data_IF_626957874394
#
_entry.id   IF_626957874394
#
_cell.length_a   1.000
_cell.length_b   1.000
_cell.length_c   1.000
_cell.angle_alpha   90.00
_cell.angle_beta   90.00
_cell.angle_gamma   90.00
#
_symmetry.space_group_name_H-M   'P 1'
#
loop_
_entity.id
_entity.type
_entity.pdbx_description
1 polymer ?
#
# COMPACT_ATOMS: atom_id res chain seq x y z
N UNK A 1 -2.78 -22.97 -26.02
CA UNK A 1 -2.26 -23.52 -24.64
C UNK A 1 -3.79 -23.99 -24.07
N UNK A 2 -3.60 -24.70 -22.95
CA UNK A 2 -5.02 -24.91 -21.80
C UNK A 2 -5.59 -23.81 -21.75
N UNK A 3 -7.09 -23.47 -21.94
CA UNK A 3 -7.55 -22.23 -21.62
C UNK A 3 -7.42 -22.24 -19.57
N UNK A 4 -7.13 -23.05 -19.44
CA UNK A 4 -7.04 -23.37 -17.53
C UNK A 4 -5.56 -23.31 -17.35
N UNK A 5 -5.19 -22.76 -15.99
CA UNK A 5 -3.24 -22.78 -16.11
C UNK A 5 -3.51 -23.45 -14.48
N UNK A 6 -2.88 -24.27 -14.34
CA UNK A 6 -2.57 -24.45 -12.93
C UNK A 6 -1.50 -23.75 -12.02
N UNK A 7 -1.98 -23.10 -11.00
CA UNK A 7 -1.64 -21.54 -10.46
C UNK A 7 -1.34 -21.95 -8.86
N UNK A 8 -0.19 -22.10 -8.91
CA UNK A 8 0.45 -20.97 -7.29
C UNK A 8 0.45 -20.00 -7.23
N UNK A 9 -0.64 -19.80 -5.89
CA UNK A 9 -0.80 -18.08 -5.49
C UNK A 9 0.21 -17.87 -4.33
N UNK A 10 0.74 -16.87 -4.07
CA UNK A 10 1.66 -16.54 -3.06
C UNK A 10 1.36 -15.06 -2.65
N UNK A 11 0.67 -14.70 -1.42
CA UNK A 11 0.14 -13.42 -0.73
C UNK A 11 -0.21 -13.44 0.38
N UNK A 12 -0.22 -12.25 1.07
CA UNK A 12 -0.54 -12.31 2.21
C UNK A 12 -1.75 -11.49 3.37
N UNK A 13 -1.80 -10.26 2.82
CA UNK A 13 -3.03 -9.30 3.47
C UNK A 13 -4.32 -9.31 2.43
N UNK A 14 -5.57 -8.86 2.72
CA UNK A 14 -6.46 -8.16 2.32
C UNK A 14 -6.39 -8.18 0.94
N UNK A 15 -5.47 -7.19 0.54
CA UNK A 15 -5.09 -7.17 -0.92
C UNK A 15 -5.38 -8.40 -2.21
N UNK A 16 -4.02 -9.11 -1.28
CA UNK A 16 -3.81 -10.23 -1.95
C UNK A 16 -5.26 -11.55 -2.02
N UNK A 17 -5.88 -11.72 -0.92
CA UNK A 17 -6.93 -12.65 -0.61
C UNK A 17 -8.10 -11.99 -1.72
N UNK A 18 -8.20 -11.05 -1.99
CA UNK A 18 -8.97 -10.28 -3.45
C UNK A 18 -8.23 -10.92 -4.77
N UNK A 19 -6.99 -10.85 -4.78
CA UNK A 19 -7.08 -11.37 -6.13
C UNK A 19 -6.60 -13.26 -5.69
N UNK A 20 -6.58 -13.80 -5.11
CA UNK A 20 -6.82 -15.06 -4.69
C UNK A 20 -8.61 -15.49 -5.04
N UNK A 21 -9.28 -15.02 -3.76
CA UNK A 21 -10.28 -15.30 -4.24
C UNK A 21 -11.27 -15.34 -6.54
N UNK A 22 -10.91 -13.78 -6.77
CA UNK A 22 -11.02 -13.96 -8.09
C UNK A 22 -10.76 -15.03 -9.00
N UNK A 23 -9.27 -15.52 -8.40
CA UNK A 23 -8.41 -16.55 -9.25
C UNK A 23 -9.50 -17.97 -8.80
N UNK A 24 -9.80 -18.28 -7.76
CA UNK A 24 -10.70 -19.08 -7.37
C UNK A 24 -12.07 -19.01 -8.15
N UNK A 25 -12.52 -18.36 -8.63
CA UNK A 25 -14.03 -18.00 -9.27
C UNK A 25 -13.92 -18.12 -10.63
N UNK A 26 -12.46 -18.29 -11.64
CA UNK A 26 -12.33 -18.49 -12.62
C UNK A 26 -12.03 -19.66 -13.11
N UNK A 27 -11.79 -20.02 -13.94
CA UNK A 27 -11.60 -21.26 -14.71
C UNK A 27 -10.20 -21.68 -14.98
N UNK A 28 -9.34 -21.40 -13.69
CA UNK A 28 -8.05 -21.76 -13.08
C UNK A 28 -7.87 -22.96 -12.01
N UNK A 29 -6.72 -23.49 -11.90
CA UNK A 29 -6.88 -24.29 -10.47
C UNK A 29 -5.83 -23.70 -9.74
N UNK A 30 -6.20 -23.09 -8.62
CA UNK A 30 -5.26 -22.69 -7.56
C UNK A 30 -4.88 -24.04 -7.04
N UNK A 31 -3.66 -24.23 -7.13
CA UNK A 31 -3.29 -25.85 -7.00
C UNK A 31 -2.24 -25.67 -5.15
N UNK A 32 -1.68 -24.63 -4.78
CA UNK A 32 -1.21 -24.25 -3.82
C UNK A 32 -1.44 -23.19 -3.43
N UNK A 33 -1.19 -22.33 -1.70
CA UNK A 33 -1.21 -20.94 -1.38
C UNK A 33 0.25 -21.03 -0.85
N UNK A 34 0.75 -19.98 -0.84
CA UNK A 34 2.10 -19.22 -0.21
C UNK A 34 1.54 -18.41 0.57
N UNK A 35 1.81 -18.16 2.14
CA UNK A 35 1.88 -17.32 2.91
C UNK A 35 2.52 -17.17 3.98
N UNK A 36 2.93 -15.62 4.56
CA UNK A 36 3.66 -15.34 5.80
C UNK A 36 3.45 -16.28 6.70
N UNK A 37 4.32 -16.77 7.46
CA UNK A 37 3.76 -17.74 8.77
C UNK A 37 2.97 -16.78 9.64
N UNK A 38 2.22 -17.12 10.64
CA UNK A 38 0.98 -16.67 11.05
C UNK A 38 1.73 -15.77 12.63
N UNK A 39 1.40 -14.53 12.58
CA UNK A 39 1.91 -13.57 13.34
C UNK A 39 1.29 -13.17 14.61
N UNK A 40 1.93 -12.75 15.62
CA UNK A 40 1.25 -12.12 16.72
C UNK A 40 0.52 -10.82 16.30
N UNK A 41 -1.02 -10.88 16.50
CA UNK A 41 -1.94 -9.54 15.67
C UNK A 41 -2.89 -9.43 17.06
N UNK A 42 -3.07 -7.92 16.93
CA UNK A 42 -3.51 -6.83 18.05
C UNK A 42 -3.49 -7.09 19.37
N UNK A 43 -4.66 -6.34 20.47
CA UNK A 43 -4.10 -6.67 21.72
C UNK A 43 -4.80 -8.45 22.21
N UNK A 44 -3.32 -8.22 23.14
CA UNK A 44 -3.53 -9.52 23.39
C UNK A 44 -2.59 -10.57 22.59
N UNK A 45 -1.84 -10.23 21.57
CA UNK A 45 -0.37 -11.18 20.96
C UNK A 45 -1.33 -12.24 20.53
N UNK A 46 -2.38 -12.63 20.19
CA UNK A 46 -3.05 -14.28 19.74
C UNK A 46 -2.57 -13.99 17.89
N UNK A 47 -1.71 -15.29 18.01
CA UNK A 47 -1.18 -15.49 16.72
C UNK A 47 -2.65 -15.90 15.87
N UNK A 48 -2.77 -15.23 14.74
CA UNK A 48 -3.83 -15.38 14.16
C UNK A 48 -3.61 -15.11 12.29
N UNK A 49 -4.39 -16.07 11.77
CA UNK A 49 -3.97 -16.28 9.88
C UNK A 49 -4.09 -15.37 9.41
N UNK A 50 -3.18 -15.28 8.56
CA UNK A 50 -3.75 -13.88 7.76
C UNK A 50 -4.78 -14.34 6.47
N UNK A 51 -5.26 -12.86 5.50
CA UNK A 51 -6.34 -13.59 5.22
C UNK A 51 -6.43 -14.05 3.86
N UNK A 52 -5.23 -14.32 3.23
CA UNK A 52 -4.68 -14.82 2.47
C UNK A 52 -4.80 -16.84 2.56
N UNK A 53 -4.30 -16.70 3.77
CA UNK A 53 -4.36 -18.48 4.53
C UNK A 53 -5.91 -18.48 4.71
N UNK A 54 -6.75 -17.81 5.55
CA UNK A 54 -7.80 -17.94 5.87
C UNK A 54 -9.07 -18.29 4.74
N UNK A 55 -8.74 -17.57 3.41
CA UNK A 55 -9.61 -18.27 2.71
C UNK A 55 -9.03 -19.13 1.93
N UNK A 56 -7.50 -19.04 1.84
CA UNK A 56 -7.41 -20.79 1.11
C UNK A 56 -7.57 -21.87 1.87
N UNK A 57 -7.92 -21.92 3.10
CA UNK A 57 -8.39 -22.85 4.15
C UNK A 57 -9.85 -22.39 3.70
N UNK A 58 -10.87 -21.99 3.64
CA UNK A 58 -12.10 -22.31 3.57
C UNK A 58 -12.48 -23.03 2.33
N UNK A 59 -11.23 -22.68 1.27
CA UNK A 59 -11.65 -23.54 0.17
C UNK A 59 -10.65 -25.24 -0.16
N UNK A 60 -10.21 -25.62 0.69
CA UNK A 60 -9.51 -26.41 0.80
C UNK A 60 -7.79 -26.48 0.01
N UNK A 61 -7.64 -25.00 -0.25
CA UNK A 61 -6.63 -25.11 -1.03
C UNK A 61 -4.76 -25.64 -0.06
N UNK A 62 -4.19 -26.19 -0.60
CA UNK A 62 -3.35 -26.29 0.39
C UNK A 62 -2.24 -25.18 0.04
N UNK A 63 -2.13 -24.57 1.63
CA UNK A 63 -1.01 -23.69 2.00
C UNK A 63 0.08 -24.37 3.22
N UNK A 64 1.30 -23.13 2.21
CA UNK A 64 2.68 -23.58 2.75
C UNK A 64 3.21 -22.34 3.26
N UNK A 65 3.99 -22.75 4.50
CA UNK A 65 4.43 -21.08 5.37
C UNK A 65 5.71 -21.31 5.62
N UNK A 66 6.73 -20.75 4.59
CA UNK A 66 8.32 -21.25 4.88
C UNK A 66 8.68 -19.96 5.43
N UNK A 67 9.30 -20.04 6.21
CA UNK A 67 10.14 -18.61 6.87
C UNK A 67 10.80 -18.06 5.86
N UNK A 68 11.26 -19.37 4.74
CA UNK A 68 12.76 -18.44 3.34
C UNK A 68 12.32 -19.39 2.79
N UNK A 69 12.52 -18.52 1.51
CA UNK A 69 12.43 -19.98 -0.21
C UNK A 69 13.71 -20.07 -0.77
N UNK A 70 14.84 -19.09 0.23
CA UNK A 70 16.34 -19.97 0.23
C UNK A 70 16.53 -20.95 0.05
N UNK A 71 15.97 -21.91 0.42
CA UNK A 71 16.34 -23.44 0.83
C UNK A 71 15.82 -24.37 0.04
N UNK A 72 16.91 -25.28 -0.44
CA UNK A 72 16.12 -26.03 -1.29
C UNK A 72 15.19 -27.22 -0.94
N UNK A 73 14.85 -27.27 0.34
CA UNK A 73 14.02 -28.16 1.21
C UNK A 73 12.58 -27.57 0.83
N UNK A 74 12.51 -26.42 0.53
CA UNK A 74 11.19 -25.28 0.44
C UNK A 74 10.67 -25.36 -1.28
N UNK A 75 11.15 -26.13 -2.04
CA UNK A 75 11.56 -25.80 -3.68
C UNK A 75 10.74 -27.04 -3.82
N UNK A 76 11.10 -28.35 -2.73
CA UNK A 76 10.45 -29.61 -3.30
C UNK A 76 8.92 -29.55 -3.33
N UNK A 77 8.16 -28.83 -2.56
CA UNK A 77 7.14 -28.75 -2.30
C UNK A 77 6.03 -27.92 -3.50
N UNK A 78 6.97 -26.72 -3.92
CA UNK A 78 6.74 -26.23 -5.17
C UNK A 78 6.51 -26.88 -6.29
N UNK A 79 7.33 -27.60 -6.64
CA UNK A 79 7.68 -28.48 -7.70
C UNK A 79 6.44 -29.70 -7.40
N UNK A 80 5.87 -30.44 -6.61
CA UNK A 80 4.72 -31.30 -6.07
C UNK A 80 3.66 -30.60 -6.42
N UNK A 81 3.53 -29.52 -6.95
CA UNK A 81 2.08 -28.55 -7.16
C UNK A 81 2.06 -28.79 -8.72
N UNK A 82 3.10 -29.03 -9.70
CA UNK A 82 3.03 -29.01 -11.12
C UNK A 82 2.61 -28.14 -11.99
N UNK A 83 2.92 -26.59 -11.31
CA UNK A 83 2.12 -25.32 -11.27
C UNK A 83 2.52 -24.88 -13.14
N UNK A 84 1.80 -24.15 -14.06
CA UNK A 84 2.35 -23.95 -14.61
C UNK A 84 2.57 -22.43 -14.65
N UNK A 85 2.56 -21.66 -13.42
CA UNK A 85 2.34 -19.98 -13.06
C UNK A 85 2.45 -20.05 -12.02
N UNK A 86 3.18 -18.86 -11.09
CA UNK A 86 3.19 -18.31 -9.91
C UNK A 86 3.10 -17.12 -10.27
N UNK A 87 1.47 -16.42 -9.67
CA UNK A 87 0.86 -15.56 -8.85
C UNK A 87 1.34 -14.98 -7.94
N UNK A 88 1.86 -14.01 -7.72
CA UNK A 88 2.64 -12.84 -6.56
C UNK A 88 1.61 -12.04 -6.28
N UNK A 89 1.25 -11.50 -5.15
CA UNK A 89 0.46 -10.06 -5.03
C UNK A 89 0.75 -9.86 -3.50
N UNK A 90 1.45 -9.07 -3.17
CA UNK A 90 2.02 -8.41 -1.71
C UNK A 90 2.39 -9.44 -0.49
N UNK A 91 3.09 -10.28 -1.32
CA UNK A 91 3.55 -11.68 -0.20
C UNK A 91 4.47 -11.27 0.95
N UNK A 92 5.50 -10.24 0.33
CA UNK A 92 6.21 -9.53 1.89
C UNK A 92 7.76 -10.82 1.70
N UNK A 93 8.26 -11.70 0.84
CA UNK A 93 9.32 -12.61 0.98
C UNK A 93 9.92 -12.20 -0.29
N UNK A 94 11.25 -11.95 -0.75
CA UNK A 94 12.20 -12.10 -1.66
C UNK A 94 12.30 -13.73 -2.66
N UNK A 95 11.70 -13.77 -4.08
CA UNK A 95 11.71 -15.22 -4.29
C UNK A 95 12.82 -15.08 -5.15
N UNK A 96 14.05 -16.06 -4.89
CA UNK A 96 15.30 -16.59 -5.50
C UNK A 96 14.85 -16.73 -6.97
N UNK A 97 15.61 -16.60 -7.48
CA UNK A 97 15.90 -16.65 -8.83
C UNK A 97 15.47 -18.44 -9.32
N UNK A 98 15.71 -19.28 -8.15
CA UNK A 98 15.69 -21.02 -8.01
C UNK A 98 14.06 -21.13 -8.17
N UNK A 99 13.33 -19.88 -7.42
CA UNK A 99 11.75 -20.31 -7.57
C UNK A 99 11.69 -19.90 -8.38
N UNK A 100 11.66 -18.00 -9.31
CA UNK A 100 10.98 -17.48 -10.06
C UNK A 100 11.21 -19.14 -11.26
N UNK A 101 12.33 -19.81 -11.35
CA UNK A 101 12.32 -21.12 -12.67
C UNK A 101 11.45 -22.38 -12.82
N UNK A 102 11.13 -22.28 -11.56
CA UNK A 102 9.93 -23.75 -10.91
C UNK A 102 8.52 -23.87 -11.85
N UNK A 103 7.68 -22.66 -12.40
CA UNK A 103 6.51 -22.61 -12.64
C UNK A 103 7.01 -22.40 -14.20
N UNK A 104 6.54 -23.09 -15.49
CA UNK A 104 6.86 -23.77 -16.69
C UNK A 104 6.36 -21.91 -17.09
N UNK A 105 5.69 -20.93 -16.87
CA UNK A 105 5.86 -19.77 -17.25
C UNK A 105 6.29 -18.83 -16.61
N UNK A 106 7.13 -19.04 -15.47
CA UNK A 106 7.53 -18.14 -14.26
C UNK A 106 6.42 -17.72 -13.30
N UNK A 107 7.04 -16.25 -12.54
CA UNK A 107 6.03 -16.12 -12.05
C UNK A 107 5.43 -14.23 -12.10
N UNK A 108 4.34 -14.06 -12.33
CA UNK A 108 3.95 -12.84 -12.53
C UNK A 108 3.16 -12.02 -10.66
N UNK A 109 3.76 -10.78 -11.46
CA UNK A 109 3.22 -9.85 -10.03
C UNK A 109 2.48 -9.07 -10.14
N UNK A 110 1.31 -8.82 -9.28
CA UNK A 110 0.55 -7.35 -8.99
C UNK A 110 0.99 -6.61 -8.48
N UNK A 111 1.56 -5.81 -9.30
CA UNK A 111 2.45 -4.17 -8.03
C UNK A 111 1.52 -3.12 -8.39
N UNK A 112 0.88 -2.90 -6.76
CA UNK A 112 0.39 -1.33 -7.01
C UNK A 112 0.75 0.35 -7.31
N UNK A 113 1.38 -0.07 -8.81
CA UNK A 113 1.89 1.45 -9.49
C UNK A 113 1.27 1.21 -11.01
N UNK A 114 1.63 2.51 -11.94
CA UNK A 114 1.64 2.09 -13.03
C UNK A 114 3.77 2.21 -13.09
N UNK A 115 3.96 0.82 -13.30
CA UNK A 115 5.86 0.83 -13.62
C UNK A 115 6.27 1.85 -14.74
N UNK A 116 7.33 1.92 -14.92
CA UNK A 116 8.46 1.92 -14.00
C UNK A 116 8.81 2.87 -13.07
N UNK A 117 7.20 3.82 -12.55
CA UNK A 117 7.61 4.31 -11.38
C UNK A 117 6.88 3.82 -10.38
N UNK A 118 7.56 3.82 -8.58
CA UNK A 118 7.26 3.56 -7.66
C UNK A 118 7.41 1.93 -7.55
N UNK A 119 8.48 1.51 -7.97
CA UNK A 119 9.10 0.40 -7.90
C UNK A 119 9.48 0.13 -6.14
N UNK A 120 9.21 -1.24 -5.40
CA UNK A 120 9.25 -1.13 -4.29
C UNK A 120 7.76 -1.37 -3.25
N UNK A 121 8.28 -1.01 -2.16
CA UNK A 121 7.18 -1.14 -0.91
C UNK A 121 6.15 -0.53 -0.28
N UNK A 122 6.09 0.91 -0.82
CA UNK A 122 4.63 1.55 -0.97
C UNK A 122 4.37 2.45 -1.91
N UNK A 123 4.07 1.49 -2.27
CA UNK A 123 3.64 2.58 -4.31
C UNK A 123 2.17 3.48 -3.95
N UNK A 124 1.52 2.57 -3.32
CA UNK A 124 -0.08 3.46 -3.24
C UNK A 124 0.40 4.37 -2.34
N UNK A 125 0.82 4.85 -1.15
CA UNK A 125 0.76 5.60 -0.12
C UNK A 125 1.93 6.29 -1.28
N UNK A 126 2.92 6.36 -1.94
CA UNK A 126 3.63 7.25 -2.35
C UNK A 126 3.49 7.77 -3.74
N UNK A 127 3.11 7.63 -4.61
CA UNK A 127 1.49 8.11 -5.18
C UNK A 127 1.28 9.43 -5.20
N UNK A 128 0.29 9.08 -4.05
CA UNK A 128 -0.44 9.51 -3.36
C UNK A 128 0.25 10.92 -2.39
N UNK A 129 1.33 10.44 -1.87
CA UNK A 129 2.20 11.30 -1.16
C UNK A 129 3.10 12.58 -1.89
N UNK A 130 3.23 11.91 -2.94
CA UNK A 130 3.80 12.91 -4.08
C UNK A 130 2.98 13.72 -5.11
N UNK A 131 1.86 13.61 -4.64
CA UNK A 131 0.84 14.26 -5.35
C UNK A 131 0.78 14.10 -6.97
N UNK A 132 1.01 12.68 -7.27
CA UNK A 132 0.43 12.31 -8.65
C UNK A 132 -1.18 12.47 -8.71
N UNK A 133 -1.77 12.60 -10.38
CA UNK A 133 -2.44 12.80 -10.31
C UNK A 133 -3.40 12.02 -10.93
N UNK A 134 -2.50 10.19 -10.99
CA UNK A 134 -3.15 8.64 -11.44
C UNK A 134 -2.40 8.09 -10.56
N UNK A 135 -2.73 6.61 -10.36
CA UNK A 135 -2.20 5.77 -10.20
C UNK A 135 -2.43 3.98 -10.49
N UNK A 136 -2.10 3.18 -10.40
CA UNK A 136 -3.08 2.14 -10.61
C UNK A 136 -2.41 0.56 -10.38
N UNK A 137 -2.01 -0.27 -11.07
CA UNK A 137 -1.89 -1.69 -11.18
C UNK A 137 -1.19 -1.72 -12.54
N UNK A 138 0.34 -2.68 -11.94
CA UNK A 138 0.94 -2.95 -13.41
C UNK A 138 1.06 -4.95 -13.35
N UNK A 139 0.46 -5.71 -14.14
CA UNK A 139 1.11 -6.65 -14.05
C UNK A 139 2.62 -7.09 -14.65
N UNK A 140 2.95 -7.71 -13.99
CA UNK A 140 4.27 -8.21 -14.92
C UNK A 140 5.10 -9.36 -14.25
N UNK A 141 6.04 -9.65 -15.58
CA UNK A 141 6.89 -10.92 -15.43
C UNK A 141 7.71 -10.44 -14.07
N UNK A 142 8.36 -11.44 -12.95
CA UNK A 142 9.19 -11.56 -12.15
C UNK A 142 10.57 -11.75 -12.72
N UNK A 143 11.73 -11.07 -12.25
CA UNK A 143 13.09 -11.52 -12.55
C UNK A 143 13.84 -11.10 -11.31
N UNK A 144 14.91 -11.60 -11.37
CA UNK A 144 16.00 -11.11 -10.35
C UNK A 144 15.62 -10.18 -9.43
N UNK A 145 14.97 -8.39 -10.08
CA UNK A 145 15.49 -7.61 -9.38
C UNK A 145 13.99 -7.08 -8.45
N UNK A 146 13.83 -5.75 -8.02
CA UNK A 146 12.90 -5.24 -7.34
C UNK A 146 12.19 -4.57 -8.23
N UNK A 147 11.06 -5.24 -8.78
CA UNK A 147 10.39 -4.80 -9.66
C UNK A 147 10.58 -4.49 -10.89
N UNK A 148 11.58 -5.09 -11.36
CA UNK A 148 12.18 -4.84 -12.58
C UNK A 148 12.04 -5.47 -13.74
N UNK A 149 11.29 -6.65 -13.86
CA UNK A 149 11.00 -7.56 -15.10
C UNK A 149 9.69 -6.40 -16.31
N UNK A 150 9.81 -7.24 -17.12
CA UNK A 150 8.73 -6.66 -18.13
C UNK A 150 7.62 -6.33 -17.51
N UNK A 151 6.86 -5.41 -18.12
CA UNK A 151 5.33 -4.84 -17.49
C UNK A 151 4.62 -6.10 -19.31
N UNK A 152 3.25 -6.34 -18.41
CA UNK A 152 2.63 -6.99 -19.77
C UNK A 152 1.13 -6.86 -19.55
N UNK A 153 1.09 -5.70 -18.34
CA UNK A 153 -0.65 -5.34 -18.62
C UNK A 153 -0.55 -3.91 -17.61
N UNK A 154 -1.15 -3.03 -17.57
CA UNK A 154 -1.55 -1.38 -16.84
C UNK A 154 -3.45 -1.48 -16.33
N UNK A 155 -3.81 -1.47 -15.65
CA UNK A 155 -4.65 -0.63 -15.46
C UNK A 155 -4.63 0.83 -14.15
N UNK A 156 -5.47 2.12 -14.88
CA UNK A 156 -4.48 3.58 -14.34
C UNK A 156 -6.17 3.59 -13.87
N UNK A 157 -6.66 4.04 -12.26
CA UNK A 157 -7.05 5.04 -11.73
C UNK A 157 -6.85 6.36 -11.03
N UNK A 158 -7.52 7.36 -11.45
CA UNK A 158 -7.09 9.23 -10.79
C UNK A 158 -7.67 8.86 -9.10
N UNK A 159 -6.43 9.86 -8.90
CA UNK A 159 -6.48 9.87 -7.17
C UNK A 159 -7.77 11.41 -6.99
N UNK A 160 -8.11 11.21 -6.50
CA UNK A 160 -8.93 12.57 -6.01
C UNK A 160 -8.63 13.57 -4.97
N UNK A 161 -9.29 14.58 -4.77
CA UNK A 161 -8.38 15.18 -3.71
C UNK A 161 -8.53 14.26 -1.80
N UNK A 162 -9.98 13.85 -1.68
CA UNK A 162 -10.24 13.10 -0.79
C UNK A 162 -9.65 11.89 -0.79
N UNK A 163 -9.07 11.26 -1.87
CA UNK A 163 -8.51 10.10 -1.53
C UNK A 163 -7.24 10.11 -0.42
N UNK A 164 -7.34 8.93 0.42
CA UNK A 164 -6.29 8.79 1.11
C UNK A 164 -5.86 7.29 1.06
N UNK A 165 -4.62 6.27 0.99
CA UNK A 165 -3.83 5.63 1.20
C UNK A 165 -5.07 3.91 1.20
N UNK A 166 -5.69 4.14 2.11
CA UNK A 166 -6.85 3.96 2.09
C UNK A 166 -8.04 3.58 1.22
N UNK A 167 -8.70 4.42 0.71
CA UNK A 167 -9.28 4.57 -0.55
C UNK A 167 -8.87 4.41 -1.91
N UNK A 168 -7.55 4.92 -1.68
CA UNK A 168 -6.75 4.18 -3.01
C UNK A 168 -6.46 2.59 -3.09
N UNK A 169 -6.19 2.22 -2.32
CA UNK A 169 -6.00 0.35 -1.69
C UNK A 169 -7.25 -0.31 -1.99
N UNK A 170 -8.74 0.41 -1.34
CA UNK A 170 -9.50 -0.07 -2.08
C UNK A 170 -9.84 -0.40 -3.80
N UNK A 171 -9.75 1.27 -3.86
CA UNK A 171 -9.68 0.88 -5.69
C UNK A 171 -9.13 0.14 -6.80
N UNK A 172 -7.76 0.04 -6.02
CA UNK A 172 -6.63 -0.75 -6.79
C UNK A 172 -7.05 -2.48 -6.53
N UNK A 173 -7.89 -2.68 -5.42
CA UNK A 173 -8.15 -4.00 -5.10
C UNK A 173 -9.03 -4.34 -5.85
N UNK A 174 -10.02 -3.61 -6.22
CA UNK A 174 -11.02 -3.82 -7.38
C UNK A 174 -10.69 -3.89 -8.84
N UNK A 175 -9.49 -2.98 -9.05
CA UNK A 175 -9.23 -3.45 -10.38
C UNK A 175 -8.18 -4.25 -11.00
N UNK A 176 -7.36 -4.98 -9.62
CA UNK A 176 -6.32 -5.55 -9.78
C UNK A 176 -6.55 -6.68 -10.11
N UNK A 177 -7.21 -7.77 -9.25
CA UNK A 177 -7.93 -8.96 -10.01
C UNK A 177 -8.54 -9.04 -11.22
N UNK A 178 -8.88 -7.93 -11.53
CA UNK A 178 -9.30 -8.01 -13.13
C UNK A 178 -8.40 -7.69 -13.77
N UNK A 179 -7.37 -6.73 -13.97
CA UNK A 179 -6.00 -6.66 -14.90
C UNK A 179 -5.07 -7.72 -14.43
N UNK A 180 -5.22 -9.44 -13.69
CA UNK A 180 -4.59 -10.31 -13.31
C UNK A 180 -5.66 -11.30 -14.39
N UNK A 181 -7.07 -11.26 -14.23
CA UNK A 181 -7.47 -12.14 -14.81
C UNK A 181 -7.66 -11.87 -16.64
N UNK A 182 -7.70 -10.85 -17.22
CA UNK A 182 -7.33 -10.38 -18.03
C UNK A 182 -6.00 -10.40 -18.93
N UNK A 183 -5.04 -10.67 -17.96
CA UNK A 183 -3.58 -10.99 -18.53
C UNK A 183 -3.23 -12.34 -18.62
N UNK A 184 -3.59 -12.99 -18.06
CA UNK A 184 -3.85 -14.85 -17.61
C UNK A 184 -4.71 -15.06 -19.36
N UNK A 185 -6.11 -14.53 -19.42
CA UNK A 185 -6.36 -14.59 -20.57
C UNK A 185 -5.56 -14.56 -22.14
N UNK A 186 -4.60 -13.17 -22.04
CA UNK A 186 -4.05 -12.84 -23.00
C UNK A 186 -2.70 -14.18 -22.93
N UNK A 187 -2.30 -14.05 -21.93
CA UNK A 187 -1.01 -15.49 -21.46
C UNK A 187 -1.78 -17.05 -22.43
N UNK A 188 -3.29 -17.16 -22.14
CA UNK A 188 -3.31 -18.41 -22.42
C UNK A 188 -3.64 -18.54 -24.13
N UNK A 189 -3.84 -17.09 -24.62
CA UNK A 189 -4.00 -16.81 -26.41
C UNK A 189 -2.83 -16.65 -26.90
N UNK A 190 -1.71 -16.76 -25.93
CA UNK A 190 -0.13 -16.11 -26.47
C UNK A 190 -0.27 -14.82 -27.44
N UNK A 191 -1.02 -13.38 -27.03
CA UNK A 191 -1.06 -12.31 -26.91
C UNK A 191 -0.79 -11.30 -26.11
N UNK A 192 -0.03 -11.97 -24.97
CA UNK A 192 0.87 -10.91 -24.64
C UNK A 192 2.09 -10.08 -25.46
N UNK A 193 2.32 -9.23 -24.62
CA UNK A 193 3.49 -8.19 -25.49
C UNK A 193 3.91 -7.37 -24.49
N UNK A 194 5.11 -8.24 -23.96
CA UNK A 194 5.60 -7.85 -22.59
C UNK A 194 6.69 -6.68 -23.07
N UNK A 195 6.89 -4.98 -22.21
CA UNK A 195 6.86 -4.37 -22.06
C UNK A 195 8.35 -3.91 -21.50
N UNK A 196 9.30 -4.30 -21.89
CA UNK A 196 10.54 -3.61 -21.20
C UNK A 196 10.56 -2.58 -20.53
N UNK A 197 10.78 -1.95 -18.88
CA UNK A 197 10.72 -0.39 -17.98
C UNK A 197 12.27 0.31 -18.62
N UNK A 198 11.56 1.41 -18.93
CA UNK A 198 12.63 2.70 -19.22
C UNK A 198 13.17 2.92 -17.69
N UNK A 199 14.77 3.12 -17.90
CA UNK A 199 15.43 2.92 -16.69
C UNK A 199 15.22 4.76 -16.58
N UNK A 200 14.73 5.50 -17.34
CA UNK A 200 14.91 7.27 -17.35
C UNK A 200 13.74 7.52 -16.30
N UNK A 201 12.20 6.68 -15.90
CA UNK A 201 11.22 6.77 -15.64
C UNK A 201 10.90 6.32 -14.20
N UNK A 202 11.98 5.31 -13.62
CA UNK A 202 12.40 4.72 -12.30
C UNK A 202 12.34 5.24 -11.28
N UNK A 203 11.41 5.45 -10.49
CA UNK A 203 11.38 6.06 -9.14
C UNK A 203 10.89 4.80 -7.94
N UNK A 204 11.75 5.39 -6.58
CA UNK A 204 11.19 3.84 -5.86
C UNK A 204 10.60 3.99 -4.43
N UNK A 205 9.36 3.54 -4.24
CA UNK A 205 8.73 3.82 -3.17
C UNK A 205 9.07 2.96 -1.97
N UNK A 206 9.66 3.86 -1.27
CA UNK A 206 10.47 3.53 0.16
C UNK A 206 9.07 3.10 1.22
N UNK A 207 9.37 2.19 2.16
CA UNK A 207 8.66 2.09 3.51
C UNK A 207 8.14 2.98 3.97
N UNK A 208 7.31 3.44 4.14
CA UNK A 208 6.92 3.86 5.52
C UNK A 208 7.24 3.97 6.89
N UNK A 209 7.80 5.03 7.65
CA UNK A 209 8.39 4.64 8.95
C UNK A 209 7.46 5.93 9.75
N UNK A 210 7.31 5.53 11.11
CA UNK A 210 6.36 6.13 12.35
C UNK A 210 7.45 7.50 12.02
N UNK A 211 8.35 7.68 12.25
CA UNK A 211 9.23 9.27 12.02
C UNK A 211 9.27 9.77 11.00
N UNK A 212 8.77 9.38 9.79
CA UNK A 212 8.26 10.19 8.83
C UNK A 212 6.68 10.58 8.68
N UNK A 213 5.94 10.09 9.81
CA UNK A 213 4.62 10.37 9.81
C UNK A 213 4.44 11.87 10.94
N UNK A 214 5.76 12.29 11.42
CA UNK A 214 5.68 13.44 12.25
C UNK A 214 5.49 14.80 10.95
N UNK A 215 4.82 15.73 11.57
CA UNK A 215 4.68 16.64 10.75
C UNK A 215 5.91 17.93 10.68
N UNK A 216 6.25 17.64 9.70
CA UNK A 216 7.63 18.29 9.29
C UNK A 216 7.29 20.02 9.08
N UNK A 217 6.98 20.89 9.77
CA UNK A 217 6.66 22.22 9.40
C UNK A 217 7.40 23.09 8.33
N UNK A 218 8.36 22.55 7.81
CA UNK A 218 9.33 23.20 7.01
C UNK A 218 9.04 22.68 5.76
N UNK A 219 7.65 21.91 5.14
CA UNK A 219 7.16 21.31 4.09
C UNK A 219 6.38 22.56 4.01
N UNK A 220 5.47 22.46 2.45
CA UNK A 220 4.50 23.25 2.12
C UNK A 220 3.01 22.62 3.25
N UNK A 221 2.28 23.91 3.30
CA UNK A 221 0.70 22.97 3.59
C UNK A 221 0.40 21.80 2.58
N UNK A 222 0.73 22.24 1.36
CA UNK A 222 0.04 21.11 -0.07
C UNK A 222 0.92 19.93 0.23
N UNK A 223 2.22 19.86 0.55
CA UNK A 223 2.63 18.27 1.09
C UNK A 223 2.42 17.93 2.23
N UNK A 224 2.03 18.87 3.39
CA UNK A 224 1.64 18.30 4.87
C UNK A 224 0.17 17.31 4.36
N UNK A 225 -0.72 17.93 3.83
CA UNK A 225 -1.86 18.10 3.01
C UNK A 225 -2.01 16.70 2.75
N UNK A 226 -1.16 15.99 2.03
CA UNK A 226 -0.67 14.88 1.09
C UNK A 226 -0.34 14.09 2.46
N UNK A 227 0.51 13.95 2.88
CA UNK A 227 1.35 13.58 4.34
C UNK A 227 -0.09 12.93 4.57
N UNK A 228 -0.92 13.57 5.14
CA UNK A 228 -1.72 13.26 6.09
C UNK A 228 -3.06 12.12 5.19
N UNK A 229 -3.24 12.28 4.41
CA UNK A 229 -3.98 11.15 3.52
C UNK A 229 -2.84 10.02 3.08
N UNK A 230 -2.10 10.42 2.89
CA UNK A 230 -1.02 9.26 2.05
C UNK A 230 -0.84 8.53 3.40
N UNK A 231 -0.68 9.02 4.65
CA UNK A 231 -0.23 8.42 5.82
C UNK A 231 -1.30 7.22 6.53
N UNK A 232 -2.60 7.63 5.95
CA UNK A 232 -3.73 7.20 6.59
C UNK A 232 -3.89 5.94 5.80
N UNK A 233 -4.31 4.83 6.38
CA UNK A 233 -4.51 4.46 7.96
C UNK A 233 -3.45 4.31 9.32
N UNK A 234 -1.97 4.43 8.03
CA UNK A 234 -1.09 4.21 8.89
C UNK A 234 0.16 4.85 8.47
N UNK A 235 1.42 5.08 8.93
CA UNK A 235 1.16 5.15 10.56
C UNK A 235 0.50 6.35 11.23
N UNK A 236 -0.46 6.96 10.22
CA UNK A 236 -0.66 8.71 10.60
C UNK A 236 -0.13 9.37 10.84
N UNK A 237 -0.29 10.50 10.09
CA UNK A 237 0.35 11.38 10.49
C UNK A 237 0.58 12.25 12.10
N UNK A 238 1.62 13.05 12.54
CA UNK A 238 1.31 13.30 14.04
C UNK A 238 2.18 14.03 14.58
N UNK A 239 1.45 15.35 15.07
CA UNK A 239 2.72 16.15 15.94
C UNK A 239 2.81 15.69 17.65
N UNK A 240 3.64 16.40 17.86
CA UNK A 240 3.91 16.31 19.43
C UNK A 240 3.07 17.89 20.42
N UNK A 241 2.35 17.42 21.34
CA UNK A 241 2.25 18.40 21.96
C UNK A 241 2.12 18.09 23.82
N UNK A 242 2.85 18.91 24.70
CA UNK A 242 3.24 18.67 25.68
C UNK A 242 4.04 16.96 26.29
N UNK A 243 4.53 16.04 25.18
CA UNK A 243 5.24 15.53 24.64
C UNK A 243 4.49 13.89 24.50
N UNK A 244 3.24 14.42 24.36
CA UNK A 244 2.27 13.45 23.10
C UNK A 244 1.67 13.26 22.28
N UNK A 245 1.69 12.45 21.85
CA UNK A 245 1.33 12.53 20.16
C UNK A 245 0.00 12.90 19.69
N UNK A 246 -0.12 13.59 19.07
CA UNK A 246 -1.42 14.07 18.27
C UNK A 246 -1.78 13.86 16.80
N UNK A 247 -2.19 12.46 16.51
CA UNK A 247 -2.67 12.33 15.58
C UNK A 247 -3.43 13.22 14.68
N UNK A 248 -3.39 13.80 13.33
CA UNK A 248 -3.75 14.24 12.48
C UNK A 248 -4.79 13.43 11.66
N UNK A 249 -5.76 13.58 11.12
CA UNK A 249 -6.82 12.42 10.16
C UNK A 249 -7.38 13.59 9.06
N UNK A 250 -7.60 14.51 9.48
CA UNK A 250 -8.38 15.39 8.15
C UNK A 250 -7.38 17.31 8.34
N UNK A 251 -7.05 17.42 7.14
CA UNK A 251 -6.46 19.16 7.15
C UNK A 251 -6.78 19.50 5.51
N UNK A 252 -6.70 20.74 5.57
CA UNK A 252 -7.10 21.31 4.09
C UNK A 252 -5.81 22.48 4.09
N UNK A 253 -5.84 23.01 2.94
CA UNK A 253 -4.64 23.75 2.55
C UNK A 253 -5.03 25.61 2.61
N UNK A 254 -5.01 26.30 3.27
CA UNK A 254 -5.23 27.54 2.79
C UNK A 254 -3.88 28.31 1.77
N UNK A 255 -4.21 28.80 0.94
CA UNK A 255 -3.24 29.35 0.38
C UNK A 255 -3.18 30.62 0.01
N UNK A 256 -2.58 31.14 1.67
CA UNK A 256 -2.45 32.84 1.95
C UNK A 256 -1.07 32.69 2.12
N UNK A 257 -0.36 33.89 2.00
CA UNK A 257 0.93 33.94 2.43
C UNK A 257 1.29 33.96 3.58
N UNK A 258 2.46 33.63 4.16
CA UNK A 258 2.48 33.63 5.77
C UNK A 258 3.61 34.26 6.06
N UNK A 259 3.77 35.05 6.77
CA UNK A 259 5.26 36.21 7.15
C UNK A 259 5.48 35.67 9.00
N UNK A 260 5.02 34.31 9.29
CA UNK A 260 5.34 34.19 10.84
C UNK A 260 6.23 32.66 10.59
N UNK A 261 6.76 32.61 11.77
CA UNK A 261 7.78 30.89 11.28
C UNK A 261 6.78 29.71 11.10
N UNK A 262 7.54 29.02 10.27
CA UNK A 262 6.56 27.49 10.40
C UNK A 262 6.64 26.72 11.56
N UNK A 263 5.24 26.42 11.68
CA UNK A 263 5.39 25.48 13.34
C UNK A 263 3.85 26.55 13.99
N UNK A 264 4.21 27.84 13.56
CA UNK A 264 3.74 28.62 14.53
C UNK A 264 1.86 28.44 14.34
N UNK A 265 1.00 28.62 15.25
CA UNK A 265 -0.09 28.82 15.59
C UNK A 265 -0.64 29.75 14.81
N UNK A 266 -1.45 30.38 13.94
CA UNK A 266 -2.24 31.66 13.67
C UNK A 266 -3.31 31.78 14.40
N UNK A 267 -3.93 30.57 14.10
CA UNK A 267 -5.53 30.68 14.13
C UNK A 267 -6.16 29.45 14.96
N UNK A 268 -6.84 29.16 15.76
CA UNK A 268 -7.11 27.79 16.46
C UNK A 268 -9.10 28.48 16.66
N UNK A 269 -9.60 27.80 16.23
CA UNK A 269 -11.23 28.55 16.07
C UNK A 269 -12.37 26.80 15.34
N UNK A 270 -13.28 27.27 15.07
CA UNK A 270 -14.51 26.51 15.12
C UNK A 270 -14.61 25.99 13.30
N UNK A 271 -13.89 26.53 13.20
CA UNK A 271 -12.83 26.30 11.10
C UNK A 271 -11.81 25.14 11.60
N UNK A 272 -11.24 25.23 11.97
CA UNK A 272 -9.70 24.45 12.48
C UNK A 272 -8.53 24.86 13.18
N UNK A 273 -7.55 24.08 12.97
CA UNK A 273 -6.40 24.77 13.73
C UNK A 273 -5.61 24.69 13.07
N UNK A 274 -5.23 26.17 12.61
CA UNK A 274 -3.96 26.54 11.69
C UNK A 274 -2.84 27.08 11.80
N UNK A 275 -1.82 26.45 10.85
CA UNK A 275 -0.57 25.89 11.19
C UNK A 275 0.20 26.82 10.29
N UNK A 276 1.15 27.71 9.83
CA UNK A 276 2.31 28.12 9.38
C UNK A 276 3.01 26.88 9.13
N UNK A 277 2.79 27.00 7.40
CA UNK A 277 4.76 26.26 7.40
C UNK A 277 5.27 26.93 6.47
N UNK A 278 6.55 26.78 5.53
CA UNK A 278 6.68 27.29 4.11
C UNK A 278 6.37 27.95 3.22
N UNK A 279 5.18 27.42 2.88
CA UNK A 279 4.51 27.78 1.67
C UNK A 279 2.37 27.48 2.34
N UNK A 280 2.08 28.68 2.50
CA UNK A 280 0.95 28.60 2.32
C UNK A 280 0.42 27.89 4.77
N UNK A 281 -0.88 27.83 4.81
CA UNK A 281 -1.24 27.32 5.93
C UNK A 281 -1.89 26.24 6.08
N UNK A 282 -1.21 25.06 7.10
CA UNK A 282 -2.56 24.00 7.19
C UNK A 282 -3.11 24.08 7.95
N UNK A 283 -4.32 23.71 7.63
CA UNK A 283 -6.00 24.06 8.71
C UNK A 283 -6.18 22.70 9.59
N UNK A 284 -5.99 21.86 10.43
CA UNK A 284 -6.22 20.78 10.62
C UNK A 284 -7.40 20.51 11.37
N UNK A 285 -8.06 19.98 10.88
CA UNK A 285 -9.75 19.53 10.96
C UNK A 285 -10.20 18.71 11.76
N UNK A 286 -9.63 17.36 12.01
CA UNK A 286 -9.95 16.06 12.77
C UNK A 286 -8.48 16.00 12.90
N UNK A 287 -8.73 15.67 14.77
CA UNK A 287 -7.46 15.31 15.38
C UNK A 287 -7.82 14.48 16.31
N UNK A 288 -6.58 13.35 17.13
CA UNK A 288 -7.06 12.13 17.67
C UNK A 288 -5.80 12.59 19.00
N UNK A 289 -6.15 12.85 20.06
CA UNK A 289 -5.08 12.73 21.37
C UNK A 289 -4.93 11.77 21.66
N UNK A 290 -3.57 11.17 22.42
CA UNK A 290 -3.56 9.94 22.45
C UNK A 290 -4.33 9.44 24.12
N UNK A 291 -5.04 8.38 22.76
CA UNK A 291 -6.16 7.25 23.98
C UNK A 291 -7.09 7.50 23.72
N UNK A 292 -7.89 8.75 23.12
CA UNK A 292 -9.30 8.81 22.51
C UNK A 292 -9.73 8.46 20.69
N UNK A 293 -11.14 8.31 20.48
CA UNK A 293 -11.24 8.92 19.35
C UNK A 293 -10.97 10.10 18.28
N UNK A 294 -10.55 9.77 17.49
CA UNK A 294 -10.61 10.92 16.36
C UNK A 294 -11.78 11.94 17.11
N UNK A 295 -11.27 12.78 16.49
CA UNK A 295 -12.33 14.56 16.81
C UNK A 295 -12.26 15.59 16.12
N UNK A 296 -13.38 16.51 16.31
CA UNK A 296 -13.01 17.85 15.30
C UNK A 296 -12.27 18.32 15.97
N UNK A 297 -11.54 19.57 15.65
CA UNK A 297 -10.86 20.57 15.99
C UNK A 297 -12.36 21.78 16.99
N UNK A 298 -12.77 21.54 16.87
CA UNK A 298 -14.16 21.88 17.87
C UNK A 298 -13.65 21.60 19.02
N UNK A 299 -14.48 20.34 19.24
CA UNK A 299 -14.17 18.82 20.55
C UNK A 299 -12.72 19.14 20.91
N UNK A 300 -11.31 19.31 20.63
CA UNK A 300 -10.26 19.83 20.94
C UNK A 300 -10.37 20.76 21.45
N UNK A 301 -10.57 21.83 20.83
CA UNK A 301 -10.21 23.11 21.45
C UNK A 301 -11.10 23.55 22.60
N UNK A 302 -12.52 22.93 22.53
CA UNK A 302 -12.91 22.86 24.04
C UNK A 302 -12.65 22.67 25.22
N UNK A 303 -11.75 21.38 24.94
CA UNK A 303 -11.53 20.54 26.19
C UNK A 303 -9.73 20.43 26.27
N UNK A 304 -8.92 21.24 25.30
CA UNK A 304 -7.83 21.52 25.25
C UNK A 304 -7.16 22.92 24.97
N UNK A 305 -8.19 23.62 25.12
CA UNK A 305 -7.52 24.93 24.59
C UNK A 305 -5.93 25.47 24.45
N UNK A 306 -5.43 25.10 25.77
CA UNK A 306 -4.15 25.64 25.57
C UNK A 306 -3.05 25.00 25.14
N UNK A 307 -3.55 24.30 24.50
CA UNK A 307 -2.63 23.26 23.33
C UNK A 307 -2.40 24.15 22.34
N UNK A 308 -3.53 24.99 21.83
CA UNK A 308 -3.54 25.78 20.20
C UNK A 308 -3.80 26.90 20.28
N UNK A 309 -3.03 27.49 21.80
CA UNK A 309 -3.29 29.11 22.09
C UNK A 309 -2.52 30.03 20.23
N UNK A 310 -2.76 30.53 19.75
CA UNK A 310 -2.44 31.37 18.78
C UNK A 310 -1.06 32.34 19.13
N UNK A 311 -0.03 32.08 18.43
CA UNK A 311 0.89 32.74 18.44
C UNK A 311 2.55 31.67 18.80
N UNK A 312 1.33 30.80 19.58
CA UNK A 312 2.51 29.63 20.12
C UNK A 312 3.30 29.17 18.59
N UNK A 313 4.01 27.88 19.14
CA UNK A 313 5.00 26.97 17.75
C UNK A 313 4.86 25.53 18.38
N UNK A 314 4.85 24.93 17.55
CA UNK A 314 4.27 23.10 17.41
C UNK A 314 5.90 22.74 17.30
#
# INVERSE_FOLDING_TARGET
MSDSLRIIFAGTPDFAARHLNALIDSEHEVVGVLTMPDRPAGRGKKITAGPVKELAQQHNIPVFQPATLRKEENHQWLHEQQADIMIVVAYGMILPQAVLDIPRLGCLNVHGSLLPAWRGAAPIQRALWAGDAETGVTIMQMDAGLDTGDMLYKAACEITAEDTSASLYEKLADIGPQALLHTLSLLCRNELQPEPQSCSLVTYAEKLSKEEARLNWNLSAAQLERCIRAFNPWPVSYLIIDEQPVKVWQANVIAEPVTVAPGTIIRADKSGIQIATTDGILNMTQLQPAGKKPMSATDILNSRKEWFIPGNTL
#
